data_IF_846627571892
#
_entry.id   IF_846627571892
#
_cell.length_a   1.000
_cell.length_b   1.000
_cell.length_c   1.000
_cell.angle_alpha   90.00
_cell.angle_beta   90.00
_cell.angle_gamma   90.00
#
_symmetry.space_group_name_H-M   'P 1'
#
loop_
_entity.id
_entity.type
_entity.pdbx_description
1 polymer ?
#
# COMPACT_ATOMS: atom_id res chain seq x y z
N UNK A 1 9.88 -1.81 18.97
CA UNK A 1 8.98 -0.87 19.34
C UNK A 1 7.78 -0.79 18.84
N UNK A 2 7.63 -0.34 17.29
CA UNK A 2 6.24 -0.24 16.20
C UNK A 2 5.40 -1.54 16.44
N UNK A 3 5.89 -2.34 15.99
CA UNK A 3 5.00 -3.57 16.02
C UNK A 3 4.13 -4.13 17.13
N UNK A 4 4.93 -3.72 18.93
CA UNK A 4 4.43 -4.16 19.45
C UNK A 4 3.70 -2.83 20.04
N UNK A 5 4.02 -1.83 19.48
CA UNK A 5 3.09 -1.39 20.68
C UNK A 5 1.74 -0.80 19.51
N UNK A 6 2.44 -0.35 18.03
CA UNK A 6 1.15 0.11 16.92
C UNK A 6 0.80 -0.91 16.49
N UNK A 7 1.39 -1.63 15.41
CA UNK A 7 1.26 -2.80 14.85
C UNK A 7 0.07 -4.13 16.01
N UNK A 8 0.25 -4.13 16.71
CA UNK A 8 -0.45 -5.19 17.91
C UNK A 8 -1.14 -4.21 18.61
N UNK A 9 -0.40 -3.75 19.61
CA UNK A 9 -1.12 -3.14 21.05
C UNK A 9 -2.28 -1.76 20.20
N UNK A 10 -2.10 -1.01 19.25
CA UNK A 10 -3.06 -0.18 18.53
C UNK A 10 -2.98 0.83 19.64
N UNK A 11 -1.92 1.26 20.27
CA UNK A 11 -1.50 2.36 21.33
C UNK A 11 -1.10 3.13 20.68
N UNK A 12 -1.31 4.28 20.07
CA UNK A 12 -1.09 5.05 19.89
C UNK A 12 -2.13 6.61 19.05
N UNK A 13 -1.93 7.57 19.09
CA UNK A 13 -2.79 8.59 18.41
C UNK A 13 -2.47 8.57 17.48
N UNK A 14 -1.40 8.95 17.15
CA UNK A 14 -0.72 9.38 15.63
C UNK A 14 0.63 8.24 15.42
N UNK A 15 0.82 7.73 14.61
CA UNK A 15 1.67 7.02 13.69
C UNK A 15 2.34 7.34 12.37
N UNK A 16 3.75 6.90 12.16
CA UNK A 16 3.82 7.35 10.89
C UNK A 16 4.39 5.99 10.71
N UNK A 17 4.31 5.44 9.30
CA UNK A 17 5.02 4.09 8.31
C UNK A 17 5.11 4.19 7.05
N UNK A 18 5.90 3.85 6.59
CA UNK A 18 6.23 4.06 4.84
C UNK A 18 5.22 2.39 4.74
N UNK A 19 4.40 2.46 4.15
CA UNK A 19 3.82 1.87 3.85
C UNK A 19 4.19 1.27 1.84
N UNK A 20 3.84 -0.03 1.58
CA UNK A 20 4.98 -0.03 0.19
C UNK A 20 4.21 -1.19 -0.55
N UNK A 21 2.89 -1.99 -0.31
CA UNK A 21 2.37 -2.64 -0.92
C UNK A 21 1.49 -1.95 -1.43
N UNK A 22 1.58 -2.11 -3.13
CA UNK A 22 0.99 -1.01 -3.97
C UNK A 22 -0.64 -1.51 -4.35
N UNK A 23 -1.26 -2.62 -3.95
CA UNK A 23 -2.54 -3.27 -4.36
C UNK A 23 -3.12 -3.79 -3.07
N UNK A 24 -2.70 -3.64 -1.99
CA UNK A 24 -3.67 -3.79 -0.79
C UNK A 24 -4.69 -2.97 0.20
N UNK A 25 -5.17 -2.23 -0.90
CA UNK A 25 -6.50 -0.78 -0.17
C UNK A 25 -7.19 -1.71 0.32
N UNK A 26 -7.99 -2.97 -0.13
CA UNK A 26 -8.68 -3.92 1.08
C UNK A 26 -8.10 -3.85 2.65
N UNK A 27 -7.19 -4.06 2.78
CA UNK A 27 -6.42 -3.76 4.17
C UNK A 27 -7.36 -3.23 5.07
N UNK A 28 -7.88 -1.70 4.56
CA UNK A 28 -8.96 -0.55 5.23
C UNK A 28 -10.17 -1.17 5.52
N UNK A 29 -10.44 -2.48 4.92
CA UNK A 29 -12.08 -2.93 4.99
C UNK A 29 -12.06 -4.19 6.56
N UNK A 30 -10.35 -4.31 7.22
CA UNK A 30 -10.31 -5.15 8.05
C UNK A 30 -10.75 -4.32 9.55
N UNK A 31 -11.67 -5.01 9.39
CA UNK A 31 -12.44 -4.13 11.11
C UNK A 31 -10.94 -4.67 12.45
N UNK A 32 -10.03 -5.14 12.41
CA UNK A 32 -8.89 -5.81 13.86
C UNK A 32 -7.69 -5.33 12.65
N UNK A 33 -7.45 -4.69 12.34
CA UNK A 33 -6.25 -3.62 11.45
C UNK A 33 -5.72 -2.56 12.25
N UNK A 34 -4.40 -2.19 12.19
CA UNK A 34 -3.72 -1.53 13.50
C UNK A 34 -4.56 0.12 12.86
N UNK A 35 -5.04 0.52 11.93
CA UNK A 35 -5.63 1.58 11.74
C UNK A 35 -6.99 2.07 12.51
N UNK A 36 -6.96 0.95 13.61
CA UNK A 36 -8.69 1.24 13.92
C UNK A 36 -9.46 1.71 13.23
N UNK A 37 -10.23 1.59 12.19
CA UNK A 37 -11.12 2.26 11.17
C UNK A 37 -12.00 1.02 10.61
N UNK A 38 -12.87 1.14 10.66
CA UNK A 38 -14.32 0.37 10.58
C UNK A 38 -15.33 0.97 9.92
N UNK A 39 -15.54 0.88 8.31
CA UNK A 39 -16.28 1.60 7.48
C UNK A 39 -16.89 0.09 6.76
N UNK A 40 -18.20 0.30 6.98
CA UNK A 40 -19.38 -0.85 6.34
C UNK A 40 -19.44 -0.25 4.71
N UNK A 41 -18.95 1.22 4.07
CA UNK A 41 -18.48 1.53 2.76
C UNK A 41 -17.87 1.35 2.34
N UNK A 42 -16.82 0.88 2.88
CA UNK A 42 -15.38 -0.05 2.38
C UNK A 42 -15.52 -1.25 2.28
N UNK A 43 -15.99 -1.94 3.52
CA UNK A 43 -16.35 -3.43 3.42
C UNK A 43 -17.27 -3.43 2.18
N UNK A 44 -18.27 -3.19 1.89
CA UNK A 44 -18.67 -2.89 0.69
C UNK A 44 -18.36 -2.64 -0.52
N UNK A 45 -17.44 -1.52 -0.86
CA UNK A 45 -16.52 -1.66 -2.37
C UNK A 45 -16.09 -2.46 -2.45
N UNK A 46 -15.13 -2.89 -1.32
CA UNK A 46 -14.15 -4.21 -1.44
C UNK A 46 -14.83 -5.78 -1.94
N UNK A 47 -16.05 -5.78 -1.10
CA UNK A 47 -16.87 -6.93 -1.65
C UNK A 47 -17.50 -7.12 -2.93
N UNK A 48 -17.96 -5.78 -3.50
CA UNK A 48 -18.34 -5.11 -5.20
C UNK A 48 -16.83 -5.92 -5.57
N UNK A 49 -16.20 -4.90 -5.64
CA UNK A 49 -14.47 -5.25 -6.48
C UNK A 49 -13.90 -6.35 -6.61
N UNK A 50 -13.93 -7.32 -5.26
CA UNK A 50 -13.81 -9.03 -5.37
C UNK A 50 -14.75 -10.09 -6.71
N UNK A 51 -16.04 -9.08 -6.59
CA UNK A 51 -17.00 -9.67 -7.54
C UNK A 51 -17.44 -9.68 -9.34
N UNK A 52 -16.34 -8.27 -9.34
CA UNK A 52 -16.21 -7.44 -10.69
C UNK A 52 -15.11 -8.13 -11.73
N UNK A 53 -15.82 -8.65 -12.80
CA UNK A 53 -14.42 -9.09 -13.54
C UNK A 53 -14.38 -7.96 -14.31
N UNK A 54 -15.19 -6.81 -15.03
CA UNK A 54 -15.09 -5.91 -16.06
C UNK A 54 -14.14 -4.60 -15.60
N UNK A 55 -13.32 -4.48 -16.30
CA UNK A 55 -11.76 -3.99 -15.67
C UNK A 55 -12.15 -2.39 -15.62
N UNK A 56 -12.77 -1.85 -16.34
CA UNK A 56 -13.59 -0.52 -15.92
C UNK A 56 -14.58 -0.26 -14.91
N UNK A 57 -15.07 -1.41 -14.51
CA UNK A 57 -16.00 -0.91 -13.53
C UNK A 57 -14.87 -1.43 -12.13
N UNK A 58 -13.64 -2.37 -12.59
CA UNK A 58 -12.97 -2.41 -11.21
C UNK A 58 -12.18 -1.21 -10.93
N UNK A 59 -11.91 -0.21 -12.41
CA UNK A 59 -11.43 0.84 -11.93
C UNK A 59 -12.33 1.93 -10.77
N UNK A 60 -13.55 1.88 -11.84
CA UNK A 60 -14.57 2.59 -10.72
C UNK A 60 -14.59 2.82 -9.19
N UNK A 61 -14.61 1.35 -8.68
CA UNK A 61 -14.72 0.77 -7.42
C UNK A 61 -13.15 1.12 -6.79
N UNK A 62 -11.94 1.28 -7.39
CA UNK A 62 -10.99 1.15 -6.36
C UNK A 62 -10.76 2.63 -6.40
N UNK A 63 -11.39 3.56 -7.58
CA UNK A 63 -11.53 4.98 -7.14
C UNK A 63 -12.30 5.33 -5.89
N UNK A 64 -13.19 4.44 -6.01
CA UNK A 64 -14.63 4.68 -4.99
C UNK A 64 -13.60 4.31 -3.41
N UNK A 65 -13.01 3.05 -3.79
CA UNK A 65 -12.44 3.07 -2.18
C UNK A 65 -11.33 4.27 -1.70
N UNK A 66 -10.48 4.73 -2.71
CA UNK A 66 -9.53 5.83 -2.49
C UNK A 66 -10.31 6.97 -1.96
N UNK A 67 -11.47 7.70 -2.39
CA UNK A 67 -12.26 8.69 -2.13
C UNK A 67 -12.95 8.19 -0.72
N UNK A 68 -13.36 6.84 -0.39
CA UNK A 68 -13.62 7.05 0.99
C UNK A 68 -12.38 6.80 1.48
N UNK A 69 -11.53 6.16 1.74
CA UNK A 69 -10.11 6.82 2.86
C UNK A 69 -9.92 7.87 2.69
N UNK A 70 -9.67 9.17 1.81
CA UNK A 70 -9.49 10.28 1.71
C UNK A 70 -10.59 11.23 2.22
N UNK A 71 -12.09 11.07 1.84
CA UNK A 71 -12.88 11.60 3.25
C UNK A 71 -13.41 11.60 4.24
N UNK A 72 -12.85 10.31 4.79
CA UNK A 72 -12.89 9.77 6.18
C UNK A 72 -11.50 10.20 6.43
N UNK A 73 -10.74 10.91 6.19
CA UNK A 73 -9.49 10.96 6.55
C UNK A 73 -8.58 9.62 7.58
N UNK A 74 -8.79 8.63 7.00
CA UNK A 74 -8.18 7.56 7.95
C UNK A 74 -6.69 7.66 7.65
N UNK A 75 -5.71 8.06 6.63
CA UNK A 75 -4.24 8.46 6.62
C UNK A 75 -4.23 9.27 6.17
N UNK A 76 -3.23 10.07 6.58
CA UNK A 76 -2.47 11.48 6.01
C UNK A 76 -1.47 11.28 5.04
N UNK A 77 -1.40 11.09 3.45
CA UNK A 77 -0.29 10.72 2.71
C UNK A 77 0.03 12.29 2.73
N UNK A 78 1.61 11.48 3.02
CA UNK A 78 2.71 12.71 2.75
C UNK A 78 3.38 12.89 1.52
N UNK A 79 3.72 11.65 1.28
CA UNK A 79 4.56 11.69 -0.17
C UNK A 79 5.11 10.13 -0.99
N UNK A 80 5.19 10.14 -1.49
CA UNK A 80 5.81 8.86 -2.40
C UNK A 80 7.23 8.53 -2.30
N UNK A 81 8.14 7.78 -1.35
CA UNK A 81 9.39 7.89 -1.36
C UNK A 81 10.20 7.38 -2.69
N UNK A 82 10.51 8.19 -2.84
CA UNK A 82 11.62 7.98 -3.90
C UNK A 82 12.75 6.54 -3.74
N UNK A 83 12.76 5.99 -4.42
CA UNK A 83 14.15 4.98 -4.71
C UNK A 83 15.32 5.49 -5.08
N UNK A 84 16.15 5.33 -3.96
CA UNK A 84 17.40 5.65 -4.22
C UNK A 84 18.29 4.72 -4.02
N UNK A 85 18.92 4.84 -5.32
CA UNK A 85 20.41 3.68 -5.13
C UNK A 85 21.58 3.99 -5.41
N UNK A 86 22.47 3.24 -5.04
CA UNK A 86 24.07 3.28 -5.66
C UNK A 86 24.37 2.21 -5.77
N UNK A 87 25.03 1.73 -7.45
CA UNK A 87 25.61 0.84 -7.77
C UNK A 87 27.03 0.91 -8.83
N UNK A 88 27.67 0.08 -8.76
CA UNK A 88 29.21 0.10 -8.97
C UNK A 88 28.86 0.46 -10.53
N UNK A 89 29.70 1.01 -10.94
CA UNK A 89 30.34 1.18 -12.56
C UNK A 89 30.26 0.48 -13.11
N UNK A 90 29.57 -0.60 -14.25
CA UNK A 90 29.72 -2.14 -14.45
C UNK A 90 28.82 -2.66 -14.00
N UNK A 91 28.07 -3.13 -12.90
CA UNK A 91 26.86 -3.71 -12.70
C UNK A 91 25.58 -3.55 -13.48
N UNK A 92 24.94 -4.01 -14.15
CA UNK A 92 23.77 -3.69 -15.43
C UNK A 92 22.50 -4.52 -14.60
N UNK A 93 21.82 -4.22 -15.12
CA UNK A 93 20.04 -4.97 -14.62
C UNK A 93 19.41 -4.67 -13.59
N UNK A 94 19.75 -3.84 -12.81
CA UNK A 94 19.02 -3.50 -11.80
C UNK A 94 17.66 -2.51 -12.16
N UNK A 95 16.94 -3.28 -11.45
CA UNK A 95 15.19 -2.14 -11.75
C UNK A 95 15.72 -0.38 -11.49
N UNK A 96 15.34 0.48 -12.39
CA UNK A 96 15.04 1.51 -12.28
C UNK A 96 13.96 1.88 -11.51
N UNK A 97 12.75 1.56 -11.61
CA UNK A 97 12.08 1.84 -10.82
C UNK A 97 11.23 0.64 -9.96
N UNK A 98 11.02 0.70 -8.96
CA UNK A 98 10.50 -0.69 -8.09
C UNK A 98 9.00 -0.60 -7.80
N UNK A 99 8.28 -1.76 -8.80
CA UNK A 99 6.64 -1.33 -9.13
C UNK A 99 6.60 -1.84 -7.34
N UNK A 100 6.96 -2.92 -6.89
CA UNK A 100 6.97 -4.16 -5.34
C UNK A 100 8.22 -3.72 -4.64
N UNK A 101 8.02 -3.77 -3.41
CA UNK A 101 8.95 -3.57 -2.28
C UNK A 101 9.98 -5.26 -2.83
N UNK A 102 11.13 -5.34 -3.65
CA UNK A 102 11.92 -6.81 -3.83
C UNK A 102 13.20 -5.94 -4.27
N UNK A 103 14.22 -6.46 -3.74
CA UNK A 103 15.37 -6.57 -4.60
C UNK A 103 15.34 -7.59 -5.89
N UNK A 104 15.00 -7.15 -7.11
CA UNK A 104 14.71 -8.37 -7.81
C UNK A 104 16.30 -8.33 -8.27
N UNK A 105 16.98 -9.45 -8.36
CA UNK A 105 18.42 -9.82 -9.17
C UNK A 105 18.24 -10.38 -10.18
N UNK A 106 17.44 -11.35 -10.62
CA UNK A 106 17.25 -12.13 -11.93
C UNK A 106 17.76 -11.66 -13.28
N UNK A 107 18.13 -10.05 -13.28
CA UNK A 107 18.61 -9.71 -14.33
C UNK A 107 19.44 -9.05 -14.30
N UNK A 108 20.94 -8.90 -13.04
CA UNK A 108 21.48 -8.23 -12.70
C UNK A 108 22.76 -9.05 -13.14
N UNK A 109 23.91 -8.63 -14.22
CA UNK A 109 25.07 -9.19 -14.85
C UNK A 109 26.26 -7.77 -14.45
N UNK A 110 27.36 -8.25 -14.31
CA UNK A 110 28.43 -7.69 -14.85
C UNK A 110 28.91 -7.32 -16.24
N UNK A 111 29.44 -6.38 -16.66
CA UNK A 111 29.48 -5.40 -17.73
C UNK A 111 31.25 -4.94 -17.90
#
# INVERSE_FOLDING_TARGET
QWLKQVFKGRDYDLTIVSHTEPMDIGIYARDNYYFDYKSDAMKKVMADLDATSDEKARYALMAKAQKIISDDAVVGFLFQLAKTGVWKKGLKGLWHNAPVQANDLTGVYWQ
#
